data_IF_472831689307
#
_entry.id   IF_472831689307
#
_cell.length_a   1.000
_cell.length_b   1.000
_cell.length_c   1.000
_cell.angle_alpha   90.00
_cell.angle_beta   90.00
_cell.angle_gamma   90.00
#
_symmetry.space_group_name_H-M   'P 1'
#
loop_
_entity.id
_entity.type
_entity.pdbx_description
1 polymer ?
#
# COMPACT_ATOMS: atom_id res chain seq x y z
N UNK A 1 -29.81 -16.34 18.40
CA UNK A 1 -29.11 -16.17 17.35
C UNK A 1 -27.45 -16.21 17.80
N UNK A 2 -26.62 -17.01 17.52
CA UNK A 2 -25.57 -17.54 17.25
C UNK A 2 -24.69 -16.00 16.90
N UNK A 3 -23.96 -15.30 17.90
CA UNK A 3 -22.85 -14.02 17.50
C UNK A 3 -21.59 -15.02 17.05
N UNK A 4 -21.87 -15.46 16.18
CA UNK A 4 -20.50 -15.75 15.02
C UNK A 4 -19.34 -14.74 15.15
N UNK A 5 -18.83 -14.84 15.97
CA UNK A 5 -17.07 -14.39 16.03
C UNK A 5 -16.39 -14.21 14.51
N UNK A 6 -16.60 -13.34 13.31
CA UNK A 6 -15.64 -13.40 12.61
C UNK A 6 -14.59 -12.37 12.67
N UNK A 7 -13.25 -12.65 12.73
CA UNK A 7 -12.10 -12.31 12.26
C UNK A 7 -12.13 -11.07 11.71
N UNK A 8 -12.26 -9.65 11.76
CA UNK A 8 -12.02 -8.16 11.16
C UNK A 8 -10.49 -7.88 11.16
N UNK A 9 -10.04 -8.28 11.88
CA UNK A 9 -8.51 -7.51 11.71
C UNK A 9 -7.51 -8.85 12.35
N UNK A 10 -6.34 -9.03 11.34
CA UNK A 10 -5.27 -9.88 11.38
C UNK A 10 -4.11 -9.32 12.01
N UNK A 11 -3.18 -9.44 12.77
CA UNK A 11 -1.98 -9.50 13.03
C UNK A 11 -0.86 -10.25 13.01
N UNK A 12 -0.29 -10.61 11.88
CA UNK A 12 0.94 -11.56 11.93
C UNK A 12 2.43 -11.10 11.78
N UNK A 13 2.84 -10.37 12.89
CA UNK A 13 3.72 -9.47 12.95
C UNK A 13 5.23 -10.25 13.73
N UNK A 14 6.27 -10.24 12.93
CA UNK A 14 7.17 -11.02 13.34
C UNK A 14 7.11 -12.88 13.66
N UNK A 15 6.06 -13.19 12.32
CA UNK A 15 4.94 -14.61 12.62
C UNK A 15 6.65 -15.39 11.30
N UNK A 16 7.40 -15.25 10.98
CA UNK A 16 8.45 -16.31 10.03
C UNK A 16 7.87 -16.46 9.25
N UNK A 17 6.85 -15.47 8.56
CA UNK A 17 5.33 -16.07 7.31
C UNK A 17 6.75 -16.43 6.39
N UNK A 18 6.71 -17.87 5.56
CA UNK A 18 7.11 -18.29 4.37
C UNK A 18 6.48 -18.08 3.26
N UNK A 19 7.28 -18.03 1.88
CA UNK A 19 5.89 -18.20 0.68
C UNK A 19 5.34 -19.30 0.74
N UNK A 20 5.09 -20.35 1.15
CA UNK A 20 3.81 -21.35 1.81
C UNK A 20 3.28 -20.83 2.90
N UNK A 21 3.24 -20.00 3.32
CA UNK A 21 2.16 -19.10 4.42
C UNK A 21 1.27 -18.44 3.42
N UNK A 22 1.85 -17.53 2.20
CA UNK A 22 1.27 -16.92 1.67
C UNK A 22 0.06 -17.25 0.50
N UNK A 23 0.46 -18.55 0.32
CA UNK A 23 -1.04 -19.61 -0.24
C UNK A 23 -1.89 -19.68 0.57
N UNK A 24 -1.70 -20.28 1.80
CA UNK A 24 -2.70 -20.46 2.67
C UNK A 24 -3.51 -19.12 2.80
N UNK A 25 -2.71 -17.42 3.23
CA UNK A 25 -3.05 -16.22 3.42
C UNK A 25 -4.18 -15.71 2.14
N UNK A 26 -3.85 -16.17 0.90
CA UNK A 26 -4.29 -15.57 -0.23
C UNK A 26 -5.65 -16.61 -0.30
N UNK A 27 -5.61 -18.07 -0.04
CA UNK A 27 -6.96 -18.74 -0.38
C UNK A 27 -7.63 -18.39 1.22
N UNK A 28 -7.59 -18.27 2.09
CA UNK A 28 -7.92 -17.64 3.45
C UNK A 28 -8.98 -16.25 3.19
N UNK A 29 -7.99 -15.58 1.97
CA UNK A 29 -8.49 -13.90 1.71
C UNK A 29 -9.75 -14.76 0.50
N UNK A 30 -9.47 -15.01 -0.24
CA UNK A 30 -10.31 -15.79 -1.52
C UNK A 30 -11.96 -16.21 -0.96
N UNK A 31 -11.76 -16.85 0.56
CA UNK A 31 -13.28 -17.36 0.71
C UNK A 31 -13.99 -16.31 1.08
N UNK A 32 -15.55 -16.61 0.71
CA UNK A 32 -16.31 -15.93 0.24
C UNK A 32 -17.23 -15.34 1.96
N UNK A 33 -16.42 -16.47 2.67
CA UNK A 33 -16.59 -16.50 4.35
C UNK A 33 -15.66 -15.51 4.89
N UNK A 34 -14.55 -15.24 4.54
CA UNK A 34 -13.95 -14.44 5.03
C UNK A 34 -14.52 -12.78 5.29
N UNK A 35 -14.13 -12.47 6.20
CA UNK A 35 -14.66 -10.98 6.84
C UNK A 35 -13.26 -10.42 7.52
N UNK A 36 -12.44 -10.19 7.08
CA UNK A 36 -10.98 -9.52 7.35
C UNK A 36 -11.24 -8.50 6.78
N UNK A 37 -11.15 -7.44 7.23
CA UNK A 37 -10.85 -6.09 6.82
C UNK A 37 -9.49 -5.92 6.62
N UNK A 38 -8.28 -5.98 8.14
CA UNK A 38 -7.30 -5.33 8.31
C UNK A 38 -6.20 -6.25 8.26
N UNK A 39 -5.13 -6.66 7.71
CA UNK A 39 -3.77 -7.38 8.08
C UNK A 39 -2.95 -6.45 8.28
N UNK A 40 -2.57 -7.12 9.50
CA UNK A 40 -0.62 -6.31 9.07
C UNK A 40 0.40 -7.54 9.33
N UNK A 41 1.24 -7.56 8.23
CA UNK A 41 2.16 -8.49 7.49
C UNK A 41 3.31 -7.94 8.07
N UNK A 42 3.93 -6.74 8.88
CA UNK A 42 4.47 -6.33 9.46
C UNK A 42 5.92 -7.39 9.61
N UNK A 43 7.43 -6.77 9.88
CA UNK A 43 8.39 -7.88 9.91
C UNK A 43 8.39 -9.46 9.62
N UNK A 44 7.85 -9.31 8.20
CA UNK A 44 8.15 -11.08 7.79
C UNK A 44 8.92 -10.19 6.48
N UNK A 45 9.49 -11.55 6.05
CA UNK A 45 10.87 -11.31 4.96
C UNK A 45 9.54 -11.74 3.60
N UNK A 46 9.36 -10.70 2.79
CA UNK A 46 8.64 -11.03 1.87
C UNK A 46 9.11 -10.77 0.11
N UNK A 47 10.30 -11.08 0.18
CA UNK A 47 11.61 -11.29 -0.58
C UNK A 47 11.09 -12.15 -1.78
N UNK A 48 10.96 -13.43 -1.22
CA UNK A 48 10.65 -14.21 -1.89
C UNK A 48 9.49 -14.75 -2.62
N UNK A 49 8.22 -14.03 -1.71
CA UNK A 49 6.96 -14.21 -1.87
C UNK A 49 6.60 -14.16 -3.19
N UNK A 50 6.15 -15.39 -4.18
CA UNK A 50 5.54 -15.61 -5.64
C UNK A 50 4.33 -14.49 -5.96
N UNK A 51 4.21 -13.10 -6.24
CA UNK A 51 2.97 -12.17 -6.02
C UNK A 51 2.49 -12.32 -7.32
N UNK A 52 3.10 -13.26 -8.19
CA UNK A 52 2.08 -13.15 -9.75
C UNK A 52 1.17 -14.16 -9.63
N UNK A 53 1.10 -14.77 -8.41
CA UNK A 53 -0.07 -15.49 -8.38
C UNK A 53 -1.34 -14.70 -7.35
N UNK A 54 -1.21 -13.74 -6.98
CA UNK A 54 -2.72 -13.35 -6.81
C UNK A 54 -3.57 -13.06 -8.07
N UNK A 55 -4.60 -13.77 -8.02
CA UNK A 55 -5.85 -13.19 -9.08
C UNK A 55 -5.85 -11.59 -8.64
N UNK A 56 -5.92 -10.46 -9.39
CA UNK A 56 -6.98 -9.66 -9.27
C UNK A 56 -8.48 -9.65 -8.33
N UNK A 57 -8.86 -8.91 -9.00
CA UNK A 57 -9.36 -7.73 -8.18
C UNK A 57 -9.90 -8.00 -6.78
N UNK A 58 -9.34 -9.49 -6.26
CA UNK A 58 -9.80 -9.33 -4.83
C UNK A 58 -9.15 -9.91 -3.48
N UNK A 59 -8.69 -8.15 -3.76
CA UNK A 59 -7.49 -7.48 -2.53
C UNK A 59 -8.33 -6.52 -1.58
N UNK A 60 -9.74 -6.81 -1.54
CA UNK A 60 -10.69 -5.83 -0.73
C UNK A 60 -10.47 -6.59 1.16
N UNK A 61 -9.24 -7.03 1.58
CA UNK A 61 -8.79 -7.24 2.62
C UNK A 61 -7.39 -6.79 3.18
N UNK A 62 -7.02 -5.31 1.92
CA UNK A 62 -5.86 -4.86 2.16
C UNK A 62 -6.27 -3.60 3.26
N UNK A 63 -6.65 -3.30 4.20
CA UNK A 63 -7.27 -2.21 4.84
C UNK A 63 -5.72 -2.37 5.60
N UNK A 64 -5.08 -1.32 6.07
CA UNK A 64 -4.22 -1.16 6.77
C UNK A 64 -3.25 -2.16 6.99
N UNK A 65 -2.52 -2.10 5.91
CA UNK A 65 -1.81 -3.38 5.53
C UNK A 65 -0.18 -2.25 5.96
N UNK A 66 0.40 -2.48 7.30
CA UNK A 66 1.80 -2.27 7.46
C UNK A 66 2.71 -3.22 6.84
N UNK A 67 3.35 -2.30 5.92
CA UNK A 67 3.98 -3.51 4.86
C UNK A 67 5.58 -3.30 5.37
N UNK A 68 5.73 -3.22 6.71
CA UNK A 68 7.13 -2.10 6.85
C UNK A 68 8.39 -3.15 7.23
N UNK A 69 9.49 -3.13 6.41
CA UNK A 69 10.81 -3.45 6.38
C UNK A 69 10.35 -5.42 5.68
N UNK A 70 9.80 -5.25 4.35
CA UNK A 70 9.69 -6.10 3.94
C UNK A 70 10.54 -7.26 2.99
N UNK A 71 11.31 -6.36 2.34
CA UNK A 71 12.06 -6.07 1.55
C UNK A 71 11.22 -6.64 -0.17
N UNK A 72 10.09 -5.50 -0.48
CA UNK A 72 8.83 -6.25 -1.39
C UNK A 72 9.62 -5.76 -2.67
N UNK A 73 9.39 -6.86 -3.64
CA UNK A 73 10.11 -6.71 -5.08
C UNK A 73 9.80 -5.76 -5.99
N UNK A 74 10.06 -6.00 -7.06
CA UNK A 74 9.31 -4.86 -7.82
C UNK A 74 8.14 -5.54 -8.40
N UNK A 75 8.10 -7.31 -8.35
CA UNK A 75 6.93 -7.69 -8.86
C UNK A 75 5.49 -7.79 -7.49
N UNK A 76 6.00 -7.78 -5.91
CA UNK A 76 4.93 -7.31 -4.96
C UNK A 76 4.54 -6.04 -5.17
N UNK A 77 5.51 -5.01 -5.95
CA UNK A 77 4.80 -3.57 -6.07
C UNK A 77 3.76 -3.27 -6.88
N UNK A 78 4.19 -4.44 -8.77
CA UNK A 78 3.31 -3.91 -9.39
C UNK A 78 1.89 -4.91 -9.31
N UNK A 79 1.59 -6.11 -8.16
CA UNK A 79 0.67 -6.47 -7.85
C UNK A 79 -0.54 -5.42 -7.12
N UNK A 80 0.27 -4.61 -6.30
CA UNK A 80 -0.05 -3.77 -5.14
C UNK A 80 -0.82 -2.67 -6.31
N UNK A 81 0.15 -2.47 -6.80
CA UNK A 81 -0.37 -1.18 -8.25
C UNK A 81 -1.47 -1.99 -8.65
N UNK A 82 -2.13 -3.01 -9.16
CA UNK A 82 -2.71 -3.86 -10.10
C UNK A 82 -4.09 -3.54 -9.30
N UNK A 83 -4.10 -3.92 -7.90
CA UNK A 83 -5.41 -3.60 -7.45
C UNK A 83 -5.50 -2.17 -6.44
N UNK A 84 -4.46 -1.03 -6.57
CA UNK A 84 -5.06 0.12 -6.65
C UNK A 84 -5.69 0.85 -7.89
N UNK A 85 -5.02 0.11 -8.98
CA UNK A 85 -5.80 0.72 -10.35
C UNK A 85 -7.00 -0.13 -10.53
N UNK A 86 -7.55 -1.45 -10.13
CA UNK A 86 -8.72 -2.12 -10.12
C UNK A 86 -9.97 -1.71 -9.30
N UNK A 87 -9.68 -0.79 -8.28
CA UNK A 87 -10.56 -0.46 -6.99
C UNK A 87 -10.82 -1.06 -6.37
N UNK A 88 -9.96 -1.67 -5.32
CA UNK A 88 -10.33 -2.24 -4.35
C UNK A 88 -11.36 -1.34 -2.78
N UNK A 89 -12.69 -1.55 -3.37
CA UNK A 89 -13.53 -0.61 -2.29
C UNK A 89 -13.33 -0.92 -0.70
N UNK A 90 -12.00 -1.92 -0.12
CA UNK A 90 -11.78 -1.60 1.25
C UNK A 90 -10.67 -1.15 0.78
N UNK A 91 -9.33 -1.02 -0.06
CA UNK A 91 -8.62 -0.39 0.42
C UNK A 91 -8.27 1.25 0.71
N UNK A 92 -8.53 1.73 1.97
CA UNK A 92 -8.59 3.02 2.81
C UNK A 92 -7.20 3.54 2.88
N UNK A 93 -6.17 2.27 3.74
CA UNK A 93 -5.13 3.02 4.40
C UNK A 93 -3.66 2.14 3.85
N UNK A 94 -2.47 1.95 3.52
CA UNK A 94 -1.46 1.50 2.95
C UNK A 94 -0.25 2.34 3.76
N UNK A 95 -0.02 1.44 4.44
CA UNK A 95 1.69 1.84 4.77
C UNK A 95 2.41 1.05 4.42
N UNK A 96 3.91 1.90 3.82
CA UNK A 96 4.41 1.64 3.01
C UNK A 96 5.87 2.08 3.81
N UNK A 97 5.68 2.39 5.14
CA UNK A 97 6.97 2.77 5.91
C UNK A 97 8.18 1.70 5.87
N UNK A 98 9.40 1.87 6.21
CA UNK A 98 10.46 1.64 6.37
C UNK A 98 11.12 0.64 5.36
N UNK A 99 10.70 0.91 3.97
CA UNK A 99 11.04 0.39 2.69
C UNK A 99 11.39 1.33 1.96
N UNK A 100 12.68 1.19 1.78
CA UNK A 100 13.75 1.86 1.03
C UNK A 100 13.19 1.13 -0.49
N UNK A 101 12.37 1.76 -1.37
CA UNK A 101 12.14 1.36 -3.00
C UNK A 101 13.19 1.93 -3.88
N UNK A 102 13.74 1.08 -4.98
CA UNK A 102 13.98 1.89 -6.38
C UNK A 102 13.11 3.03 -7.16
N UNK A 103 13.40 3.85 -7.04
CA UNK A 103 11.90 4.95 -7.75
C UNK A 103 11.28 4.11 -9.12
N UNK A 104 11.61 2.89 -9.88
CA UNK A 104 10.99 2.61 -10.55
C UNK A 104 9.74 1.28 -10.39
N UNK A 105 9.98 0.78 -9.35
CA UNK A 105 9.15 0.32 -8.66
C UNK A 105 8.27 0.78 -7.76
N UNK A 106 8.92 1.84 -6.62
CA UNK A 106 7.96 3.03 -6.30
C UNK A 106 7.00 3.84 -7.28
N UNK A 107 7.39 4.10 -7.93
CA UNK A 107 6.46 4.85 -9.00
C UNK A 107 5.63 3.94 -9.74
N UNK A 108 5.52 3.07 -10.05
CA UNK A 108 4.19 1.80 -10.21
C UNK A 108 3.07 2.27 -9.25
N UNK A 109 3.46 2.29 -7.95
CA UNK A 109 2.78 2.19 -6.86
C UNK A 109 1.91 3.74 -7.15
N UNK A 110 2.77 4.63 -7.25
CA UNK A 110 2.03 6.28 -7.05
C UNK A 110 1.20 6.60 -8.51
N UNK A 111 1.57 6.12 -9.38
CA UNK A 111 0.99 6.28 -10.51
C UNK A 111 -0.20 5.40 -10.21
N UNK A 112 0.24 4.23 -9.89
CA UNK A 112 -1.32 3.33 -9.88
C UNK A 112 -2.33 3.98 -8.86
N UNK A 113 -2.18 5.30 -8.00
CA UNK A 113 -3.16 5.73 -7.03
C UNK A 113 -3.85 6.93 -8.12
N UNK A 114 -3.26 7.45 -9.16
CA UNK A 114 -3.97 8.53 -9.95
C UNK A 114 -5.51 7.77 -10.76
N UNK A 115 -5.51 6.22 -10.17
CA UNK A 115 -6.32 5.40 -10.76
C UNK A 115 -7.82 6.22 -10.25
N UNK A 116 -8.70 6.68 -10.93
CA UNK A 116 -10.29 6.91 -10.54
C UNK A 116 -11.02 5.90 -9.84
N UNK A 117 -10.72 4.74 -9.49
CA UNK A 117 -11.46 3.90 -9.52
C UNK A 117 -10.42 3.62 -7.50
N UNK A 118 -9.47 4.18 -7.21
CA UNK A 118 -8.71 4.01 -5.87
C UNK A 118 -9.56 4.70 -5.45
N UNK A 119 -9.42 4.15 -3.92
CA UNK A 119 -10.17 4.84 -3.09
C UNK A 119 -9.32 4.95 -1.80
N UNK A 120 -7.80 5.12 -1.68
CA UNK A 120 -7.08 5.30 -0.77
C UNK A 120 -7.37 6.48 0.21
N UNK A 121 -7.15 6.35 1.37
CA UNK A 121 -7.63 7.84 1.99
C UNK A 121 -6.45 8.10 3.05
N UNK A 122 -5.23 7.39 3.47
CA UNK A 122 -4.17 7.56 4.05
C UNK A 122 -2.78 6.43 3.36
N UNK A 123 -2.10 7.39 3.40
CA UNK A 123 -0.60 6.63 2.46
C UNK A 123 0.52 7.20 3.56
N UNK A 124 1.45 5.92 4.31
CA UNK A 124 2.49 6.35 5.21
C UNK A 124 3.47 5.93 4.22
N UNK A 125 4.72 6.46 4.45
CA UNK A 125 5.96 6.35 3.76
C UNK A 125 6.92 6.76 4.40
N UNK A 126 6.99 6.38 5.52
CA UNK A 126 7.94 6.81 6.77
C UNK A 126 9.28 6.47 6.47
N UNK A 127 10.63 7.20 6.37
CA UNK A 127 11.50 6.48 6.30
C UNK A 127 12.03 5.43 5.03
N UNK A 128 12.12 5.97 4.13
CA UNK A 128 11.60 5.35 2.91
C UNK A 128 12.69 5.97 2.04
N UNK A 129 13.58 6.76 2.12
CA UNK A 129 15.00 7.08 1.91
C UNK A 129 14.46 8.13 0.51
N UNK A 130 13.33 8.71 0.47
CA UNK A 130 12.35 9.52 -0.57
C UNK A 130 13.38 10.33 -1.15
N UNK A 131 13.58 10.07 -2.85
CA UNK A 131 14.60 10.93 -3.30
C UNK A 131 13.29 11.88 -4.19
N UNK A 132 13.78 13.27 -4.70
CA UNK A 132 13.54 14.73 -5.20
C UNK A 132 11.87 13.74 -6.48
N UNK A 133 12.37 12.85 -6.99
CA UNK A 133 11.31 12.23 -8.10
C UNK A 133 10.75 11.29 -7.35
N UNK A 134 10.36 10.45 -6.31
CA UNK A 134 9.47 10.01 -5.93
C UNK A 134 8.48 11.28 -5.34
N UNK A 135 8.90 12.64 -4.49
CA UNK A 135 8.29 13.51 -3.92
C UNK A 135 7.60 14.26 -5.31
N UNK A 136 7.80 14.38 -6.78
CA UNK A 136 7.72 14.64 -7.80
C UNK A 136 6.50 13.79 -8.51
N UNK A 137 6.52 12.70 -8.23
CA UNK A 137 5.47 11.57 -8.49
C UNK A 137 4.27 11.55 -7.35
N UNK A 138 4.57 11.42 -6.34
CA UNK A 138 3.53 11.79 -5.01
C UNK A 138 2.85 13.05 -4.86
N UNK A 139 3.96 14.72 -5.94
CA UNK A 139 2.97 15.37 -6.07
C UNK A 139 1.71 15.33 -7.04
N UNK A 140 2.46 14.57 -8.24
CA UNK A 140 1.70 14.49 -9.10
C UNK A 140 0.12 13.37 -9.25
N UNK A 141 0.40 13.02 -7.71
CA UNK A 141 -0.92 11.65 -7.30
C UNK A 141 -1.61 13.08 -6.80
N UNK A 142 -1.09 14.12 -6.05
CA UNK A 142 -2.29 14.76 -5.56
C UNK A 142 -2.86 15.74 -6.81
N UNK A 143 -2.09 16.24 -7.51
CA UNK A 143 -2.60 16.95 -8.33
C UNK A 143 -3.21 16.64 -9.43
N UNK A 144 -3.56 15.19 -9.34
CA UNK A 144 -4.78 14.38 -10.11
C UNK A 144 -6.40 14.57 -9.94
N UNK A 145 -6.51 14.69 -8.53
CA UNK A 145 -7.31 14.97 -8.25
C UNK A 145 -8.34 13.58 -7.91
N UNK A 146 -7.54 12.50 -8.56
CA UNK A 146 -7.99 11.07 -8.76
C UNK A 146 -8.13 10.75 -7.46
N UNK A 147 -6.95 10.60 -6.51
CA UNK A 147 -6.49 10.04 -5.14
C UNK A 147 -7.63 10.73 -4.12
N UNK A 148 -8.34 9.83 -3.07
CA UNK A 148 -9.11 10.09 -2.31
C UNK A 148 -8.31 10.17 -0.73
N UNK A 149 -6.79 10.75 -1.15
CA UNK A 149 -6.21 10.98 -0.21
C UNK A 149 -6.48 11.62 0.99
N UNK A 150 -6.60 11.98 2.13
CA UNK A 150 -6.61 12.62 3.12
C UNK A 150 -5.70 12.57 4.35
N UNK A 151 -4.99 11.92 4.39
CA UNK A 151 -3.53 12.02 5.19
C UNK A 151 -2.44 11.58 4.42
N UNK A 152 -1.71 11.81 4.61
CA UNK A 152 -0.39 11.37 3.97
C UNK A 152 0.79 11.87 4.97
N UNK A 153 1.90 10.64 5.42
CA UNK A 153 3.21 10.50 6.40
C UNK A 153 4.20 10.22 5.60
N UNK A 154 4.73 11.43 5.80
CA UNK A 154 6.55 11.34 5.06
C UNK A 154 7.44 11.15 6.20
N UNK A 155 7.44 10.98 7.46
CA UNK A 155 8.28 11.26 8.41
C UNK A 155 8.89 10.85 8.53
N UNK A 156 10.07 11.33 9.23
CA UNK A 156 11.42 10.28 8.84
C UNK A 156 12.18 10.52 7.87
N UNK A 157 11.89 10.88 6.97
CA UNK A 157 12.68 10.91 5.14
C UNK A 157 13.33 12.10 5.68
N UNK A 158 14.65 12.29 4.82
CA UNK A 158 15.46 13.59 4.53
C UNK A 158 15.14 14.08 2.82
N UNK A 159 14.18 15.07 3.77
CA UNK A 159 13.60 15.66 2.51
C UNK A 159 14.18 17.43 2.05
N UNK A 160 14.68 17.63 0.87
CA UNK A 160 15.47 18.69 0.66
C UNK A 160 14.46 19.91 0.20
N UNK A 161 15.04 21.31 0.26
CA UNK A 161 13.96 22.10 0.04
C UNK A 161 13.76 22.04 -1.63
N UNK A 162 13.74 21.55 -2.51
CA UNK A 162 13.22 21.07 -3.93
C UNK A 162 11.94 19.91 -3.37
N UNK A 163 12.60 19.46 -2.82
CA UNK A 163 11.53 17.77 -2.55
C UNK A 163 10.05 18.91 -1.48
N UNK A 164 10.24 19.14 -0.81
CA UNK A 164 9.32 19.88 -0.12
C UNK A 164 8.02 21.16 -0.74
N UNK A 165 9.07 22.03 -1.81
CA UNK A 165 8.65 22.80 -2.66
C UNK A 165 7.87 22.37 -3.61
N UNK A 166 8.17 21.00 -4.35
CA UNK A 166 7.40 20.15 -5.01
C UNK A 166 5.93 19.72 -4.69
N UNK A 167 6.48 19.08 -3.26
CA UNK A 167 5.20 18.48 -2.46
C UNK A 167 4.00 19.97 -2.08
N UNK A 168 4.53 20.57 -1.66
CA UNK A 168 3.54 22.22 -1.65
C UNK A 168 2.71 21.83 -2.57
N UNK A 169 3.22 22.13 -3.93
CA UNK A 169 2.88 22.39 -4.81
C UNK A 169 1.48 21.84 -5.34
N UNK A 170 1.78 20.20 -4.88
CA UNK A 170 0.94 19.36 -4.82
C UNK A 170 -0.32 19.45 -3.85
N UNK A 171 0.12 19.69 -2.52
CA UNK A 171 -0.83 19.62 -1.94
C UNK A 171 -1.99 20.77 -1.73
N UNK A 172 -1.25 22.29 -2.64
CA UNK A 172 -2.17 23.18 -2.84
C UNK A 172 -2.89 23.31 -4.11
N UNK A 173 -2.86 22.17 -5.24
CA UNK A 173 -3.80 22.02 -5.98
C UNK A 173 -4.69 20.73 -5.92
N UNK A 174 -5.30 20.44 -4.31
CA UNK A 174 -6.18 19.52 -3.91
C UNK A 174 -7.01 20.81 -3.65
N UNK A 175 -8.34 20.66 -4.58
CA UNK A 175 -9.34 21.71 -4.55
C UNK A 175 -10.21 21.08 -3.54
N UNK A 176 -10.84 21.50 -2.34
CA UNK A 176 -11.56 20.55 -1.56
C UNK A 176 -13.29 20.25 -2.33
#
# INVERSE_FOLDING_TARGET
MQNTLFTDNARLYRCKLTEKCWANLVSAFQSETSHLRELDLTDNDLQDWNMASLPGPQLSWLHNTDIKNEGLSGDGCEVLASALRAGLPSLRELDLSLNEFEYTTANVLLTSMTSPQCQLETLRRKRCGLTYRHCEALASVLESGAACLRELDLSDNDLDDHAVERLSSGLMSTVP
#
